data_IF_513923863988
#
_entry.id   IF_513923863988
#
_cell.length_a   1.000
_cell.length_b   1.000
_cell.length_c   1.000
_cell.angle_alpha   90.00
_cell.angle_beta   90.00
_cell.angle_gamma   90.00
#
_symmetry.space_group_name_H-M   'P 1'
#
loop_
_entity.id
_entity.type
_entity.pdbx_description
1 polymer ?
#
# COMPACT_ATOMS: atom_id res chain seq x y z
N UNK A 1 45.43 34.37 -26.70
CA UNK A 1 46.09 32.86 -26.19
C UNK A 1 45.30 32.45 -24.87
N UNK A 2 45.21 31.10 -24.57
CA UNK A 2 44.61 30.33 -23.99
C UNK A 2 43.16 30.33 -23.44
N UNK A 3 42.82 28.97 -23.73
CA UNK A 3 43.03 27.62 -24.15
C UNK A 3 41.65 26.48 -23.50
N UNK A 4 41.74 25.78 -24.76
CA UNK A 4 40.37 24.71 -24.34
C UNK A 4 40.23 23.74 -22.96
N UNK A 5 39.31 23.93 -22.61
CA UNK A 5 38.67 22.88 -21.69
C UNK A 5 37.11 22.32 -21.79
N UNK A 6 36.97 20.80 -22.56
CA UNK A 6 36.43 20.11 -22.46
C UNK A 6 34.53 20.31 -21.82
N UNK A 7 33.63 20.09 -22.54
CA UNK A 7 32.23 19.37 -22.78
C UNK A 7 32.47 17.92 -21.68
N UNK A 8 31.55 17.50 -21.12
CA UNK A 8 31.10 16.55 -20.17
C UNK A 8 29.87 16.32 -20.04
N UNK A 9 29.08 15.56 -20.73
CA UNK A 9 27.79 14.75 -20.66
C UNK A 9 27.51 13.99 -18.98
N UNK A 10 26.71 14.19 -17.83
CA UNK A 10 26.56 13.69 -16.90
C UNK A 10 25.32 12.53 -17.66
N UNK A 11 26.29 11.27 -18.00
CA UNK A 11 24.94 10.48 -17.74
C UNK A 11 24.04 10.05 -16.44
N UNK A 12 23.11 9.30 -16.80
CA UNK A 12 21.96 8.88 -16.17
C UNK A 12 21.82 7.56 -15.98
N UNK A 13 22.20 6.97 -14.94
CA UNK A 13 21.91 5.28 -14.93
C UNK A 13 22.45 5.10 -13.32
N UNK A 14 21.48 4.08 -12.62
CA UNK A 14 21.44 2.90 -11.88
C UNK A 14 21.59 3.49 -10.84
N UNK A 15 20.56 3.84 -10.04
CA UNK A 15 20.49 3.33 -8.61
C UNK A 15 20.57 1.64 -8.24
N UNK A 16 21.26 1.54 -7.27
CA UNK A 16 21.14 -0.10 -6.90
C UNK A 16 21.24 0.15 -5.24
N UNK A 17 20.39 -0.51 -4.64
CA UNK A 17 20.20 -0.41 -3.50
C UNK A 17 20.60 -2.28 -3.09
N UNK A 18 21.70 -2.47 -1.91
CA UNK A 18 22.25 -3.29 -1.50
C UNK A 18 22.02 -3.15 -0.40
N UNK A 19 21.24 -4.75 -0.05
CA UNK A 19 20.52 -5.24 0.95
C UNK A 19 21.89 -5.45 2.36
N UNK A 20 22.09 -4.71 3.36
CA UNK A 20 22.49 -5.59 4.36
C UNK A 20 21.64 -6.10 5.12
N UNK A 21 22.33 -7.20 5.72
CA UNK A 21 21.98 -8.34 6.02
C UNK A 21 22.65 -8.50 7.49
N UNK A 22 22.41 -7.97 8.84
CA UNK A 22 23.32 -7.95 10.25
C UNK A 22 23.01 -9.00 10.93
N UNK A 23 23.52 -10.42 10.60
CA UNK A 23 23.77 -11.81 11.60
C UNK A 23 24.16 -11.45 12.82
N UNK A 24 22.98 -11.85 13.80
CA UNK A 24 23.93 -11.78 15.55
C UNK A 24 24.41 -13.23 15.58
N UNK A 25 25.50 -13.56 15.97
CA UNK A 25 25.99 -14.37 16.23
C UNK A 25 26.20 -14.43 17.81
N UNK A 26 24.94 -15.52 18.88
CA UNK A 26 25.36 -15.36 19.95
C UNK A 26 26.16 -17.01 20.25
N UNK A 27 27.51 -17.02 20.51
CA UNK A 27 28.03 -18.05 21.14
C UNK A 27 27.49 -18.85 22.38
N UNK A 28 27.24 -19.78 22.74
CA UNK A 28 26.88 -20.71 23.56
C UNK A 28 27.75 -21.90 23.68
N UNK A 29 28.10 -21.75 24.91
CA UNK A 29 29.33 -23.02 25.42
C UNK A 29 28.56 -23.81 25.53
N UNK A 30 29.46 -25.56 24.80
CA UNK A 30 28.83 -26.75 24.83
C UNK A 30 29.60 -27.73 25.99
N UNK A 31 28.85 -28.41 26.29
CA UNK A 31 29.49 -29.44 27.57
C UNK A 31 28.56 -30.33 27.06
N UNK A 32 29.54 -32.19 27.25
CA UNK A 32 29.08 -33.14 26.77
C UNK A 32 28.34 -34.00 27.63
N UNK A 33 27.08 -34.95 27.22
CA UNK A 33 26.67 -36.03 28.43
C UNK A 33 26.01 -36.99 27.24
N UNK A 34 26.82 -38.62 26.70
CA UNK A 34 25.82 -39.13 26.31
C UNK A 34 24.79 -40.00 26.88
N UNK A 35 23.77 -40.69 26.53
CA UNK A 35 22.99 -41.77 26.43
C UNK A 35 21.81 -41.69 26.31
N UNK A 36 21.88 -43.43 25.19
CA UNK A 36 21.45 -44.36 24.65
C UNK A 36 19.85 -44.46 25.04
N UNK A 37 19.24 -44.72 23.75
CA UNK A 37 18.51 -45.81 24.27
C UNK A 37 16.75 -45.51 22.82
N UNK A 38 16.43 -46.59 22.15
CA UNK A 38 15.82 -47.17 20.93
C UNK A 38 14.35 -47.18 21.31
N UNK A 39 13.65 -47.93 20.20
CA UNK A 39 12.34 -47.06 19.54
C UNK A 39 10.96 -47.54 19.63
N UNK A 40 10.11 -46.77 18.90
CA UNK A 40 8.45 -47.61 18.52
C UNK A 40 7.45 -46.75 19.23
N UNK A 41 6.62 -45.85 18.60
CA UNK A 41 5.15 -46.20 18.88
C UNK A 41 4.62 -45.42 17.13
N UNK A 42 3.42 -46.11 17.09
CA UNK A 42 2.95 -45.53 15.36
C UNK A 42 1.82 -45.08 15.56
N UNK A 43 0.43 -44.84 14.70
CA UNK A 43 -0.38 -44.51 13.82
C UNK A 43 -1.10 -43.72 15.30
N UNK A 44 -2.33 -42.77 14.58
CA UNK A 44 -2.79 -43.19 12.79
C UNK A 44 -3.53 -41.26 12.37
N UNK A 45 -3.77 -41.63 11.39
CA UNK A 45 -3.63 -40.08 10.48
C UNK A 45 -5.50 -39.67 10.92
N UNK A 46 -5.31 -38.48 10.97
CA UNK A 46 -6.36 -37.92 10.72
C UNK A 46 -6.70 -36.65 9.54
N UNK A 47 -7.24 -37.82 8.09
CA UNK A 47 -8.46 -36.94 7.46
C UNK A 47 -9.39 -36.24 7.76
N UNK A 48 -9.30 -34.92 7.89
CA UNK A 48 -10.71 -33.73 8.13
C UNK A 48 -10.34 -32.81 7.36
N UNK A 49 -10.70 -32.75 5.74
CA UNK A 49 -12.22 -32.86 6.02
C UNK A 49 -12.19 -31.07 5.47
N UNK A 50 -12.78 -31.01 4.67
CA UNK A 50 -12.96 -29.72 3.79
C UNK A 50 -14.17 -28.73 4.45
N UNK A 51 -13.35 -28.12 4.72
CA UNK A 51 -14.08 -26.30 5.04
C UNK A 51 -14.04 -25.88 3.99
N UNK A 52 -15.33 -25.83 2.88
CA UNK A 52 -15.52 -25.33 2.22
C UNK A 52 -16.49 -24.25 2.93
N UNK A 53 -15.02 -23.21 3.38
CA UNK A 53 -15.99 -21.71 4.09
C UNK A 53 -16.96 -21.19 2.72
N UNK A 54 -18.32 -20.73 3.80
CA UNK A 54 -19.11 -21.08 2.84
C UNK A 54 -19.04 -19.46 1.95
N UNK A 55 -19.06 -19.01 0.96
CA UNK A 55 -18.47 -17.81 0.08
C UNK A 55 -19.30 -16.52 0.91
N UNK A 56 -20.80 -16.93 1.67
CA UNK A 56 -21.65 -15.82 1.88
C UNK A 56 -21.28 -15.28 3.11
N UNK A 57 -20.15 -15.46 4.03
CA UNK A 57 -19.74 -15.47 5.20
C UNK A 57 -18.92 -14.22 5.10
N UNK A 58 -18.34 -13.95 4.17
CA UNK A 58 -17.03 -12.64 4.02
C UNK A 58 -17.53 -11.98 3.00
N UNK A 59 -18.98 -11.53 2.01
CA UNK A 59 -19.37 -11.08 1.78
C UNK A 59 -20.04 -9.59 1.86
N UNK A 60 -19.18 -8.50 2.33
CA UNK A 60 -19.51 -7.33 2.81
C UNK A 60 -20.86 -6.50 1.76
N UNK A 61 -20.87 -6.83 1.12
CA UNK A 61 -22.09 -6.13 0.00
C UNK A 61 -22.90 -7.50 -0.43
N UNK A 62 -24.24 -7.47 -0.25
CA UNK A 62 -25.17 -8.62 -0.50
C UNK A 62 -26.11 -8.00 -1.73
N UNK A 63 -26.31 -9.20 -2.26
CA UNK A 63 -27.10 -8.39 -3.63
C UNK A 63 -28.27 -7.76 -3.14
N UNK A 64 -29.49 -8.19 -2.05
CA UNK A 64 -29.81 -7.67 -1.95
C UNK A 64 -29.81 -5.41 -1.67
N UNK A 65 -28.91 -5.54 -1.01
CA UNK A 65 -28.45 -3.94 -0.94
C UNK A 65 -27.86 -3.35 -2.49
N UNK A 66 -27.41 -4.24 -3.20
CA UNK A 66 -26.98 -3.97 -4.70
C UNK A 66 -28.12 -3.42 -5.31
N UNK A 67 -29.43 -4.51 -5.25
CA UNK A 67 -30.37 -4.25 -6.11
C UNK A 67 -30.96 -3.11 -5.03
N UNK A 68 -31.48 -2.70 -3.77
CA UNK A 68 -31.53 -1.54 -3.78
C UNK A 68 -30.79 -0.11 -4.04
N UNK A 69 -29.31 -0.08 -3.97
CA UNK A 69 -28.34 0.89 -4.40
C UNK A 69 -29.24 0.80 -6.20
N UNK A 70 -29.27 0.15 -6.80
CA UNK A 70 -29.40 0.28 -7.86
C UNK A 70 -30.75 1.13 -8.25
N UNK A 71 -31.95 0.48 -7.84
CA UNK A 71 -33.28 1.44 -7.71
C UNK A 71 -33.19 2.74 -6.99
N UNK A 72 -32.16 2.80 -6.35
CA UNK A 72 -31.91 4.51 -5.63
C UNK A 72 -31.46 5.38 -7.43
N UNK A 73 -30.52 4.67 -8.17
CA UNK A 73 -30.01 5.36 -8.88
C UNK A 73 -30.82 5.61 -10.31
N UNK A 74 -31.25 4.12 -11.14
CA UNK A 74 -32.43 3.89 -11.86
C UNK A 74 -33.22 2.66 -11.59
N UNK A 75 -35.04 3.43 -11.05
CA UNK A 75 -35.48 2.38 -10.71
C UNK A 75 -36.16 1.54 -12.02
N UNK A 76 -35.75 1.78 -13.07
CA UNK A 76 -36.28 1.06 -14.38
C UNK A 76 -35.00 -0.27 -14.93
N UNK A 77 -33.99 0.40 -14.38
CA UNK A 77 -32.63 -0.62 -14.55
C UNK A 77 -33.11 -2.23 -13.83
N UNK A 78 -32.97 -3.13 -14.56
CA UNK A 78 -32.66 -4.12 -13.98
C UNK A 78 -31.07 -5.09 -14.55
N UNK A 79 -30.57 -5.51 -13.50
CA UNK A 79 -29.07 -6.29 -14.18
C UNK A 79 -29.05 -7.28 -14.20
N UNK A 80 -28.45 -7.82 -15.30
CA UNK A 80 -28.44 -9.34 -15.64
C UNK A 80 -27.50 -9.92 -14.46
N UNK A 81 -27.83 -10.96 -13.97
CA UNK A 81 -27.09 -11.82 -13.13
C UNK A 81 -25.64 -11.90 -13.08
N UNK A 82 -24.92 -11.90 -13.93
CA UNK A 82 -23.05 -11.68 -14.12
C UNK A 82 -23.07 -10.75 -14.05
N UNK A 83 -23.54 -9.43 -14.39
CA UNK A 83 -23.46 -8.38 -14.39
C UNK A 83 -23.46 -8.19 -12.34
N UNK A 84 -24.24 -8.38 -11.81
CA UNK A 84 -24.35 -7.96 -10.71
C UNK A 84 -23.46 -9.22 -9.52
N UNK A 85 -22.70 -10.55 -10.36
CA UNK A 85 -21.80 -11.08 -9.52
C UNK A 85 -20.54 -10.03 -9.80
N UNK A 86 -20.16 -9.61 -10.74
CA UNK A 86 -18.89 -8.67 -11.23
C UNK A 86 -19.05 -7.45 -10.74
N UNK A 87 -19.81 -6.84 -10.61
CA UNK A 87 -20.28 -5.71 -9.69
C UNK A 87 -20.06 -5.94 -7.87
N UNK A 88 -19.78 -6.93 -7.51
CA UNK A 88 -20.04 -7.59 -6.16
C UNK A 88 -18.72 -7.79 -6.16
N UNK A 89 -17.70 -8.48 -7.30
CA UNK A 89 -16.12 -8.78 -6.71
C UNK A 89 -15.44 -7.39 -7.16
N UNK A 90 -15.74 -6.50 -7.51
CA UNK A 90 -15.38 -5.03 -7.52
C UNK A 90 -15.63 -4.42 -6.76
N UNK A 91 -16.50 -4.80 -5.92
CA UNK A 91 -16.66 -3.75 -4.75
C UNK A 91 -16.04 -4.78 -3.25
N UNK A 92 -15.30 -6.26 -3.36
CA UNK A 92 -15.04 -6.53 -2.69
C UNK A 92 -13.39 -6.86 -3.08
N UNK A 93 -12.91 -6.37 -4.38
CA UNK A 93 -11.24 -5.86 -4.78
C UNK A 93 -10.97 -4.40 -4.54
N UNK A 94 -12.13 -3.75 -4.38
CA UNK A 94 -12.51 -2.46 -4.19
C UNK A 94 -11.98 -2.55 -2.72
N UNK A 95 -12.39 -3.12 -1.88
CA UNK A 95 -12.26 -3.05 0.39
C UNK A 95 -11.27 -3.23 0.51
N UNK A 96 -10.71 -4.43 -0.55
CA UNK A 96 -8.83 -5.08 -0.12
C UNK A 96 -7.73 -4.26 -0.25
N UNK A 97 -8.32 -3.37 -1.75
CA UNK A 97 -7.43 -2.94 -2.25
C UNK A 97 -7.16 -1.43 -1.14
N UNK A 98 -8.31 -1.39 -0.33
CA UNK A 98 -8.29 0.88 0.40
C UNK A 98 -7.63 0.15 2.07
N UNK A 99 -8.37 -1.43 2.23
CA UNK A 99 -7.87 -1.71 3.55
C UNK A 99 -6.14 -1.84 3.45
N UNK A 100 -5.70 -2.47 2.70
CA UNK A 100 -4.31 -2.91 2.18
C UNK A 100 -3.86 -1.57 2.18
N UNK A 101 -3.91 -0.31 1.36
CA UNK A 101 -3.25 0.91 1.32
C UNK A 101 -3.24 1.51 3.18
N UNK A 102 -4.40 1.34 3.79
CA UNK A 102 -4.62 2.08 4.40
C UNK A 102 -4.01 1.62 5.63
N UNK A 103 -3.68 0.33 5.35
CA UNK A 103 -2.86 -0.34 6.29
C UNK A 103 -1.14 0.04 6.37
N UNK A 104 -0.89 -0.11 5.02
CA UNK A 104 0.74 0.64 4.94
C UNK A 104 0.96 2.03 5.45
N UNK A 105 -0.28 2.93 5.33
CA UNK A 105 -0.36 3.91 5.31
C UNK A 105 -0.35 4.14 6.92
N UNK A 106 -0.88 3.66 7.55
CA UNK A 106 -0.69 3.57 9.46
C UNK A 106 0.74 2.79 9.67
N UNK A 107 1.16 1.95 9.27
CA UNK A 107 2.57 1.47 9.33
C UNK A 107 3.30 2.44 8.92
N UNK A 108 3.13 3.42 8.34
CA UNK A 108 4.39 4.10 7.78
C UNK A 108 4.24 5.56 8.62
N UNK A 109 3.43 6.01 9.43
CA UNK A 109 3.68 6.77 10.47
C UNK A 109 3.86 5.95 11.75
N UNK A 110 4.50 4.42 12.11
CA UNK A 110 4.84 3.64 12.93
C UNK A 110 3.54 3.54 13.97
N UNK A 111 2.34 3.59 13.31
CA UNK A 111 0.96 3.27 14.11
C UNK A 111 0.70 1.81 14.00
N UNK A 112 0.51 0.80 15.21
CA UNK A 112 -0.14 -0.30 15.02
C UNK A 112 -1.50 -0.37 14.93
N UNK A 113 -2.15 1.13 15.15
CA UNK A 113 -3.89 1.03 14.84
C UNK A 113 -4.12 1.86 13.36
N UNK A 114 -4.87 0.80 12.59
CA UNK A 114 -5.55 1.97 11.47
C UNK A 114 -6.78 2.93 12.21
N UNK A 115 -6.49 3.79 11.48
CA UNK A 115 -7.27 5.03 11.85
C UNK A 115 -7.95 5.58 10.71
N UNK A 116 -9.14 6.39 10.97
CA UNK A 116 -10.05 7.02 9.74
C UNK A 116 -9.28 8.13 8.88
N UNK A 117 -7.79 8.70 9.42
CA UNK A 117 -7.19 9.27 8.48
C UNK A 117 -6.30 8.99 7.33
N UNK A 118 -5.94 7.72 7.50
CA UNK A 118 -5.22 6.68 6.57
C UNK A 118 -6.18 5.72 5.31
N UNK A 119 -7.72 5.69 5.84
CA UNK A 119 -8.62 5.33 5.05
C UNK A 119 -9.14 6.49 4.05
N UNK A 120 -9.26 7.33 4.73
CA UNK A 120 -9.40 9.35 4.23
C UNK A 120 -8.42 9.27 2.78
N UNK A 121 -6.88 9.58 3.21
CA UNK A 121 -5.98 9.94 2.84
C UNK A 121 -5.43 9.41 1.20
N UNK A 122 -5.85 8.07 1.79
CA UNK A 122 -5.99 6.71 0.12
C UNK A 122 -7.48 6.77 -0.84
N UNK A 123 -8.57 6.97 -0.16
CA UNK A 123 -9.60 7.32 -0.45
C UNK A 123 -9.51 8.68 -2.05
N UNK A 124 -8.79 9.79 -1.11
CA UNK A 124 -8.98 11.46 -1.48
C UNK A 124 -7.84 11.06 -2.87
N UNK A 125 -6.80 10.74 -2.31
CA UNK A 125 -5.59 10.78 -3.42
C UNK A 125 -5.74 9.59 -4.68
N UNK A 126 -6.50 8.31 -4.73
CA UNK A 126 -6.37 7.44 -5.25
C UNK A 126 -7.86 7.38 -6.28
N UNK A 127 -9.07 7.48 -5.53
CA UNK A 127 -10.00 7.12 -5.45
C UNK A 127 -10.65 8.87 -6.43
N UNK A 128 -10.22 9.82 -5.63
CA UNK A 128 -10.78 11.27 -5.94
C UNK A 128 -11.95 11.35 -5.24
N UNK A 129 -12.07 10.59 -4.24
CA UNK A 129 -14.03 10.42 -3.31
C UNK A 129 -13.34 11.48 -2.42
N UNK A 130 -14.13 11.76 -2.08
CA UNK A 130 -14.23 13.24 -0.65
C UNK A 130 -15.37 12.59 -0.23
N UNK A 131 -15.39 12.84 1.37
CA UNK A 131 -16.61 12.07 2.26
C UNK A 131 -16.64 13.27 2.98
N UNK A 132 -17.95 13.79 3.13
CA UNK A 132 -18.12 14.75 3.88
C UNK A 132 -18.16 14.48 5.75
N UNK A 133 -18.13 15.32 5.91
CA UNK A 133 -17.60 15.26 7.76
C UNK A 133 -17.10 14.19 8.19
N UNK A 134 -16.02 14.04 7.40
CA UNK A 134 -14.77 13.14 7.68
C UNK A 134 -13.10 14.09 7.58
N UNK A 135 -12.13 14.49 8.33
CA UNK A 135 -11.55 15.08 7.83
C UNK A 135 -11.12 16.38 7.70
N UNK A 136 -12.12 17.21 8.79
CA UNK A 136 -11.52 18.50 8.75
C UNK A 136 -10.43 18.56 9.45
N UNK A 137 -9.24 18.15 9.27
CA UNK A 137 -7.88 18.59 9.55
C UNK A 137 -7.39 18.94 8.31
N UNK A 138 -7.76 19.99 7.74
CA UNK A 138 -7.07 21.66 7.06
C UNK A 138 -5.77 20.33 6.84
N UNK A 139 -6.17 19.70 5.69
CA UNK A 139 -4.61 19.50 4.20
C UNK A 139 -4.50 21.14 3.84
N UNK A 140 -3.86 21.47 4.66
CA UNK A 140 -3.17 22.89 4.27
C UNK A 140 -2.59 22.56 2.80
N UNK A 141 -3.26 23.66 1.95
CA UNK A 141 -3.06 22.86 0.25
C UNK A 141 -0.92 23.60 0.59
N UNK A 142 -0.45 23.01 0.71
CA UNK A 142 1.30 23.79 0.21
C UNK A 142 1.81 24.21 1.26
N UNK A 143 2.22 24.04 2.20
CA UNK A 143 4.10 24.14 2.54
C UNK A 143 4.48 24.21 1.15
N UNK A 144 4.63 25.69 0.88
CA UNK A 144 5.84 25.71 -0.28
C UNK A 144 6.98 24.89 -0.47
N UNK A 145 7.09 23.79 -0.73
CA UNK A 145 8.48 23.30 -1.18
C UNK A 145 9.56 24.27 -0.88
N UNK A 146 10.49 24.04 0.19
CA UNK A 146 11.49 24.76 0.83
C UNK A 146 12.05 24.97 -0.44
N UNK A 147 12.04 25.76 -1.44
CA UNK A 147 13.24 26.17 -2.58
C UNK A 147 14.56 25.72 -2.03
N UNK A 148 15.48 24.66 -3.18
CA UNK A 148 16.85 24.10 -2.43
C UNK A 148 17.46 25.14 -2.83
N UNK A 149 18.64 25.96 -2.26
CA UNK A 149 19.18 26.86 -2.34
C UNK A 149 20.08 26.82 -3.76
N UNK A 150 20.22 25.78 -4.79
CA UNK A 150 20.42 25.30 -6.15
C UNK A 150 19.44 25.48 -7.01
N UNK A 151 18.46 25.28 -6.39
CA UNK A 151 17.11 25.76 -7.57
C UNK A 151 16.91 27.59 -7.13
N UNK A 152 17.01 28.22 -6.05
CA UNK A 152 17.25 29.41 -5.92
C UNK A 152 18.32 30.49 -7.03
N UNK A 153 19.76 29.56 -6.99
CA UNK A 153 20.92 30.01 -7.67
C UNK A 153 20.02 30.10 -9.19
N UNK A 154 20.06 28.87 -9.99
CA UNK A 154 19.31 28.23 -10.83
C UNK A 154 17.92 29.73 -11.49
N UNK A 155 17.05 29.59 -11.09
CA UNK A 155 16.34 30.88 -10.90
C UNK A 155 17.21 32.24 -11.29
N UNK A 156 18.12 32.73 -10.15
CA UNK A 156 18.54 33.82 -10.62
C UNK A 156 19.53 33.89 -11.50
N UNK A 157 20.03 32.89 -11.93
CA UNK A 157 20.63 33.08 -13.42
C UNK A 157 19.61 32.96 -14.87
N UNK A 158 18.84 32.58 -15.12
CA UNK A 158 17.56 32.12 -15.97
C UNK A 158 17.40 33.31 -15.71
N UNK A 159 17.22 34.42 -14.40
CA UNK A 159 16.60 36.05 -14.87
C UNK A 159 17.52 36.92 -15.25
N UNK A 160 18.88 36.85 -15.30
CA UNK A 160 19.82 37.29 -15.37
C UNK A 160 20.10 37.15 -16.49
N UNK A 161 20.00 36.16 -17.64
CA UNK A 161 19.99 35.76 -19.04
C UNK A 161 18.48 36.03 -19.82
N UNK A 162 17.30 36.25 -19.14
CA UNK A 162 16.43 36.75 -20.15
C UNK A 162 16.15 38.44 -19.85
N UNK A 163 17.27 39.21 -19.15
CA UNK A 163 17.19 40.44 -19.21
C UNK A 163 18.18 41.24 -19.90
N UNK A 164 18.45 40.37 -21.00
CA UNK A 164 19.42 40.85 -22.24
C UNK A 164 18.62 40.64 -23.54
#
# INVERSE_FOLDING_TARGET
MNQFGASTLINLSTFNPSTTTMSTSVAVKQEPTVVNSTPGVKVPGTATGGGRASPDANQVLSKKKLHELVREIDPNEQLDEDVEEMLLQIADDFIESVVSAACQLARHRRSNTLEVKDVQLHLERQWNMWIPGFGSEEIRPYKKACTTEAHKQRMALIKKTQKK
#
